data_IF_256454451901
#
_entry.id   IF_256454451901
#
_cell.length_a   1.000
_cell.length_b   1.000
_cell.length_c   1.000
_cell.angle_alpha   90.00
_cell.angle_beta   90.00
_cell.angle_gamma   90.00
#
_symmetry.space_group_name_H-M   'P 1'
#
loop_
_entity.id
_entity.type
_entity.pdbx_description
1 polymer ?
#
# COMPACT_ATOMS: atom_id res chain seq x y z
N UNK A 1 6.54 -10.70 3.29
CA UNK A 1 6.36 -12.33 2.88
C UNK A 1 7.45 -11.74 1.95
N UNK A 2 8.58 -13.17 1.71
CA UNK A 2 9.55 -12.91 0.51
C UNK A 2 8.77 -12.55 -0.90
N UNK A 3 10.03 -12.20 -1.33
CA UNK A 3 9.91 -11.57 -2.85
C UNK A 3 9.22 -12.97 -3.51
N UNK A 4 9.69 -14.43 -3.60
CA UNK A 4 9.17 -15.21 -3.85
C UNK A 4 7.69 -16.05 -3.92
N UNK A 5 7.47 -15.60 -2.52
CA UNK A 5 5.96 -15.53 -1.92
C UNK A 5 5.30 -14.45 -2.55
N UNK A 6 5.71 -13.23 -2.81
CA UNK A 6 5.02 -12.02 -3.18
C UNK A 6 4.38 -12.84 -4.78
N UNK A 7 5.90 -12.75 -5.46
CA UNK A 7 5.61 -13.31 -6.87
C UNK A 7 4.16 -14.14 -7.39
N UNK A 8 4.53 -15.59 -6.39
CA UNK A 8 3.71 -16.73 -6.69
C UNK A 8 2.18 -15.91 -5.87
N UNK A 9 1.72 -15.25 -5.19
CA UNK A 9 0.47 -15.13 -4.82
C UNK A 9 -0.11 -13.60 -5.86
N UNK A 10 0.86 -12.71 -6.04
CA UNK A 10 0.50 -12.00 -7.31
C UNK A 10 0.29 -12.43 -9.00
N UNK A 11 1.16 -13.56 -9.03
CA UNK A 11 0.70 -14.13 -10.46
C UNK A 11 1.56 -13.21 -11.47
N UNK A 12 2.60 -12.24 -11.19
CA UNK A 12 3.42 -11.44 -11.25
C UNK A 12 4.66 -11.50 -11.52
N UNK A 13 5.52 -11.82 -12.73
CA UNK A 13 6.83 -12.19 -13.29
C UNK A 13 7.35 -11.01 -12.27
N UNK A 14 9.11 -11.87 -12.34
CA UNK A 14 10.26 -10.76 -11.74
C UNK A 14 9.98 -9.39 -12.44
N UNK A 15 10.26 -9.16 -13.73
CA UNK A 15 10.76 -8.56 -14.48
C UNK A 15 9.59 -6.94 -14.40
N UNK A 16 8.51 -7.38 -14.32
CA UNK A 16 7.18 -6.84 -13.77
C UNK A 16 6.90 -6.17 -12.59
N UNK A 17 7.48 -6.80 -11.49
CA UNK A 17 7.50 -6.69 -9.78
C UNK A 17 8.86 -5.31 -9.95
N UNK A 18 9.89 -5.26 -10.60
CA UNK A 18 10.89 -4.61 -10.89
C UNK A 18 10.41 -3.22 -11.36
N UNK A 19 9.99 -3.42 -12.25
CA UNK A 19 9.25 -2.28 -13.12
C UNK A 19 8.24 -1.00 -12.28
N UNK A 20 7.13 -2.11 -11.22
CA UNK A 20 6.90 -1.73 -10.54
C UNK A 20 7.15 -0.58 -9.68
N UNK A 21 8.34 -1.60 -9.15
CA UNK A 21 9.13 -0.45 -8.16
C UNK A 21 9.72 0.53 -8.43
N UNK A 22 10.48 0.55 -9.62
CA UNK A 22 11.46 1.70 -10.47
C UNK A 22 10.19 2.55 -10.84
N UNK A 23 9.01 2.34 -10.99
CA UNK A 23 7.86 3.74 -11.16
C UNK A 23 7.08 3.97 -10.16
N UNK A 24 7.57 3.16 -8.69
CA UNK A 24 7.51 3.65 -7.17
C UNK A 24 5.90 3.36 -6.90
N UNK A 25 5.48 2.57 -8.03
CA UNK A 25 3.92 2.17 -7.33
C UNK A 25 4.08 1.10 -6.39
N UNK A 26 4.96 0.47 -5.94
CA UNK A 26 5.22 -0.45 -5.44
C UNK A 26 6.97 0.38 -4.47
N UNK A 27 6.60 0.35 -3.04
CA UNK A 27 8.07 0.64 -2.61
C UNK A 27 7.83 0.02 -0.78
N UNK A 28 8.51 -1.48 -1.05
CA UNK A 28 8.71 -2.39 -0.05
C UNK A 28 9.88 -2.00 0.56
N UNK A 29 9.62 -1.88 1.83
CA UNK A 29 10.90 -1.75 2.92
C UNK A 29 12.16 -2.42 1.87
N UNK A 30 13.10 -1.51 1.76
CA UNK A 30 14.57 -2.40 1.60
C UNK A 30 15.25 -2.34 2.78
N UNK A 31 14.69 -3.58 3.56
CA UNK A 31 15.41 -4.31 4.48
C UNK A 31 16.58 -5.28 4.01
N UNK A 32 17.86 -4.72 3.63
CA UNK A 32 19.23 -5.88 3.56
C UNK A 32 18.90 -6.92 4.37
N UNK A 33 18.95 -8.21 4.08
CA UNK A 33 19.47 -8.55 2.35
C UNK A 33 18.18 -9.29 1.57
N UNK A 34 17.36 -9.11 1.77
CA UNK A 34 15.94 -9.48 0.81
C UNK A 34 14.73 -8.29 0.89
N UNK A 35 14.23 -8.49 -0.26
CA UNK A 35 13.02 -7.36 -0.10
C UNK A 35 11.59 -8.29 0.51
N UNK A 36 11.02 -7.70 1.72
CA UNK A 36 9.93 -7.93 2.13
C UNK A 36 8.98 -7.12 2.22
N UNK A 37 7.65 -7.69 1.97
CA UNK A 37 6.44 -7.56 1.18
C UNK A 37 5.48 -7.11 2.46
N UNK A 38 4.82 -6.23 2.54
CA UNK A 38 3.49 -6.46 3.34
C UNK A 38 2.09 -6.46 2.56
N UNK A 39 1.23 -7.23 3.69
CA UNK A 39 -0.22 -7.47 3.18
C UNK A 39 -0.72 -6.14 2.05
N UNK A 40 -0.13 -4.89 2.42
CA UNK A 40 -0.69 -3.51 1.87
C UNK A 40 -0.17 -3.51 0.29
N UNK A 41 0.87 -3.89 0.33
CA UNK A 41 1.48 -4.32 -1.11
C UNK A 41 1.49 -5.26 -1.66
N UNK A 42 0.66 -6.32 -1.15
CA UNK A 42 0.28 -7.74 -2.35
C UNK A 42 -1.57 -7.12 -2.13
N UNK A 43 -2.03 -6.20 -1.62
CA UNK A 43 -2.82 -5.55 -2.25
C UNK A 43 -2.95 -4.31 -3.39
N UNK A 44 -1.92 -3.48 -3.16
CA UNK A 44 -2.02 -2.84 -4.31
C UNK A 44 -1.26 -3.51 -5.83
N UNK A 45 -0.24 -4.23 -5.36
CA UNK A 45 -0.04 -5.28 -6.67
C UNK A 45 -1.37 -5.81 -7.70
N UNK A 46 -1.73 -6.81 -6.48
CA UNK A 46 -3.50 -7.18 -7.37
C UNK A 46 -4.18 -6.15 -7.71
N UNK A 47 -4.63 -5.28 -7.23
CA UNK A 47 -5.07 -3.93 -7.98
C UNK A 47 -4.62 -2.94 -8.84
N UNK A 48 -2.93 -3.09 -9.25
CA UNK A 48 -2.89 -2.50 -10.29
C UNK A 48 -2.77 -3.69 -11.71
N UNK A 49 -2.62 -5.48 -10.98
CA UNK A 49 -3.02 -5.97 -12.40
C UNK A 49 -4.52 -6.01 -12.44
N UNK A 50 -5.57 -6.34 -11.92
CA UNK A 50 -6.75 -6.06 -11.88
C UNK A 50 -6.92 -4.41 -13.07
N UNK A 51 -6.32 -3.47 -12.89
CA UNK A 51 -6.71 -2.07 -13.55
C UNK A 51 -5.77 -2.64 -14.67
N UNK A 52 -4.83 -3.16 -14.89
CA UNK A 52 -4.40 -3.33 -16.40
C UNK A 52 -4.70 -4.58 -16.96
N UNK A 53 -5.16 -5.58 -16.97
CA UNK A 53 -5.88 -7.24 -17.22
C UNK A 53 -7.42 -6.81 -17.57
N UNK A 54 -8.01 -6.42 -16.68
CA UNK A 54 -9.67 -7.04 -16.45
C UNK A 54 -9.84 -5.16 -17.13
N UNK A 55 -9.51 -3.98 -16.52
CA UNK A 55 -9.76 -2.70 -16.90
C UNK A 55 -9.43 -2.18 -18.36
N UNK A 56 -7.92 -2.73 -18.81
CA UNK A 56 -7.65 -2.36 -19.69
C UNK A 56 -6.28 -0.87 -19.52
N UNK A 57 -6.53 -0.25 -18.28
CA UNK A 57 -5.73 0.82 -17.93
C UNK A 57 -4.23 0.63 -18.43
N UNK A 58 -4.14 1.67 -18.80
CA UNK A 58 -3.13 1.71 -19.59
C UNK A 58 -1.49 2.32 -17.72
N UNK A 59 -0.71 2.48 -18.21
CA UNK A 59 0.13 2.88 -17.03
C UNK A 59 0.64 4.09 -16.40
N UNK A 60 0.31 5.72 -17.52
CA UNK A 60 -0.11 6.72 -17.35
C UNK A 60 -1.81 7.04 -16.40
N UNK A 61 -2.65 6.22 -16.53
CA UNK A 61 -3.81 5.93 -15.90
C UNK A 61 -3.91 5.10 -14.59
N UNK A 62 -2.96 4.36 -14.35
CA UNK A 62 -2.26 3.65 -13.18
C UNK A 62 -2.00 4.75 -12.07
N UNK A 63 -0.99 5.36 -12.87
CA UNK A 63 0.06 6.30 -11.75
C UNK A 63 -0.72 7.03 -11.52
N UNK A 64 -1.92 7.40 -11.91
CA UNK A 64 -2.93 8.44 -11.80
C UNK A 64 -3.60 8.30 -10.48
N UNK A 65 -4.56 6.74 -10.94
CA UNK A 65 -5.31 6.04 -9.76
C UNK A 65 -4.48 6.04 -8.39
N UNK A 66 -3.43 5.21 -8.55
CA UNK A 66 -2.69 5.17 -7.62
C UNK A 66 -2.45 5.99 -6.57
N UNK A 67 -2.03 7.28 -7.62
CA UNK A 67 -2.02 8.83 -6.45
C UNK A 67 -3.30 9.60 -5.95
N UNK A 68 -4.22 8.69 -6.48
CA UNK A 68 -5.97 9.44 -5.90
C UNK A 68 -6.29 8.56 -4.84
N UNK A 69 -6.03 7.22 -5.25
CA UNK A 69 -5.65 6.04 -3.57
C UNK A 69 -4.81 6.29 -2.55
N UNK A 70 -3.86 6.33 -3.09
CA UNK A 70 -3.05 7.38 -2.08
C UNK A 70 -3.32 9.22 -1.19
N UNK A 71 -3.95 9.52 -1.82
CA UNK A 71 -4.50 10.93 -1.34
C UNK A 71 -5.66 10.86 -0.21
N UNK A 72 -6.45 10.11 -0.63
CA UNK A 72 -7.74 9.21 -0.33
C UNK A 72 -7.40 8.68 1.30
N UNK A 73 -6.68 8.02 0.94
CA UNK A 73 -5.95 7.06 2.60
C UNK A 73 -5.77 8.33 3.25
N UNK A 74 -4.71 9.20 2.73
CA UNK A 74 -3.92 10.24 4.00
C UNK A 74 -5.12 11.14 4.27
N UNK A 75 -6.21 11.49 3.46
CA UNK A 75 -7.19 12.53 4.00
C UNK A 75 -8.07 11.53 4.88
N UNK A 76 -8.24 10.09 4.78
CA UNK A 76 -9.07 9.30 5.69
C UNK A 76 -7.92 9.39 7.22
N UNK A 77 -6.81 9.35 7.11
CA UNK A 77 -5.86 9.27 8.34
C UNK A 77 -5.80 10.09 9.22
N UNK A 78 -5.59 11.60 8.55
CA UNK A 78 -5.62 12.62 8.87
C UNK A 78 -6.99 13.24 9.75
N UNK A 79 -8.21 12.69 9.66
CA UNK A 79 -9.42 12.75 9.90
C UNK A 79 -9.48 11.95 10.95
N UNK A 80 -9.18 10.67 11.28
CA UNK A 80 -9.13 9.82 12.30
C UNK A 80 -8.05 9.85 13.42
N UNK A 81 -6.77 10.89 12.88
CA UNK A 81 -5.88 11.42 13.70
C UNK A 81 -6.82 12.57 14.67
N UNK A 82 -7.24 13.16 13.53
CA UNK A 82 -8.12 14.70 14.69
C UNK A 82 -9.35 14.05 15.44
N UNK A 83 -9.86 12.97 15.13
CA UNK A 83 -11.30 12.21 16.04
C UNK A 83 -10.76 12.04 17.28
N UNK A 84 -9.06 11.28 17.03
CA UNK A 84 -8.80 10.96 18.34
C UNK A 84 -7.99 11.86 19.06
N UNK A 85 -7.16 12.66 18.66
CA UNK A 85 -7.13 13.68 19.36
C UNK A 85 -7.74 14.81 20.34
N UNK A 86 -9.25 14.68 19.68
CA UNK A 86 -10.60 15.49 20.50
C UNK A 86 -11.01 14.06 21.24
N UNK A 87 -10.71 13.11 21.59
CA UNK A 87 -11.30 12.21 22.34
C UNK A 87 -10.48 12.53 23.84
N UNK A 88 -11.88 12.92 24.53
CA UNK A 88 -11.30 13.08 26.13
C UNK A 88 -10.36 12.05 26.88
N UNK A 89 -9.44 12.20 27.13
CA UNK A 89 -8.25 11.54 27.73
C UNK A 89 -8.78 10.86 29.50
N UNK A 90 -9.55 10.08 29.86
CA UNK A 90 -10.05 9.61 30.56
C UNK A 90 -8.88 9.99 31.69
N UNK A 91 -9.29 10.64 32.16
CA UNK A 91 -8.09 10.91 33.88
C UNK A 91 -8.50 9.44 34.51
N UNK A 92 -7.53 8.55 34.83
CA UNK A 92 -7.72 7.91 35.98
C UNK A 92 -7.93 8.37 36.99
N UNK A 93 -9.36 8.50 37.32
CA UNK A 93 -9.74 9.23 38.52
C UNK A 93 -10.06 7.92 40.03
N UNK A 94 -9.15 8.03 40.82
CA UNK A 94 -9.56 7.95 41.98
C UNK A 94 -9.24 6.05 42.00
N UNK A 95 -7.78 6.07 42.38
CA UNK A 95 -6.80 4.61 43.49
C UNK A 95 -6.56 5.21 44.80
N UNK A 96 -7.54 5.78 45.50
CA UNK A 96 -7.32 5.72 46.95
C UNK A 96 -7.28 4.07 47.48
#
# INVERSE_FOLDING_TARGET
MSAQEFLIRTRVEYHVLETWIEAGWLAPPQTEPELMFSDVDLARAQLIRDLREDLGVNDEGISVILHLIDQMHGLRHSLQSLLEEMRPRATPADQS
#
